data_IF_401946991268
#
_entry.id   IF_401946991268
#
_cell.length_a   1.000
_cell.length_b   1.000
_cell.length_c   1.000
_cell.angle_alpha   90.00
_cell.angle_beta   90.00
_cell.angle_gamma   90.00
#
_symmetry.space_group_name_H-M   'P 1'
#
loop_
_entity.id
_entity.type
_entity.pdbx_description
1 polymer ?
#
# COMPACT_ATOMS: atom_id res chain seq x y z
N UNK A 1 -5.20 -13.84 -4.54
CA UNK A 1 -3.86 -14.18 -3.81
C UNK A 1 -3.76 -14.25 -2.38
N UNK A 2 -2.39 -14.42 -1.69
CA UNK A 2 -2.34 -14.88 0.00
C UNK A 2 -2.62 -13.36 0.70
N UNK A 3 -2.56 -12.50 -0.28
CA UNK A 3 -2.65 -11.20 0.49
C UNK A 3 -4.30 -10.79 0.23
N UNK A 4 -5.01 -10.82 -0.78
CA UNK A 4 -6.45 -10.76 -0.64
C UNK A 4 -7.36 -11.73 0.67
N UNK A 5 -6.43 -13.26 0.57
CA UNK A 5 -7.09 -13.59 2.18
C UNK A 5 -6.67 -13.48 3.46
N UNK A 6 -5.25 -12.36 3.67
CA UNK A 6 -5.20 -11.99 4.98
C UNK A 6 -5.92 -10.38 4.97
N UNK A 7 -6.11 -9.59 3.91
CA UNK A 7 -7.45 -8.61 3.85
C UNK A 7 -8.67 -9.02 4.33
N UNK A 8 -8.63 -9.86 3.84
CA UNK A 8 -10.28 -10.56 4.47
C UNK A 8 -9.82 -11.04 5.91
N UNK A 9 -9.40 -11.90 6.46
CA UNK A 9 -9.21 -12.41 7.63
C UNK A 9 -9.00 -11.30 8.96
N UNK A 10 -8.46 -9.72 8.28
CA UNK A 10 -8.34 -8.81 9.41
C UNK A 10 -10.03 -8.43 9.25
N UNK A 11 -10.79 -7.76 8.46
CA UNK A 11 -11.96 -7.08 8.19
C UNK A 11 -13.19 -8.35 9.09
N UNK A 12 -12.71 -9.53 8.77
CA UNK A 12 -13.48 -10.43 9.16
C UNK A 12 -13.63 -10.10 10.95
N UNK A 13 -11.94 -10.53 11.34
CA UNK A 13 -12.00 -10.40 12.62
C UNK A 13 -12.03 -8.80 13.35
N UNK A 14 -12.03 -8.10 12.50
CA UNK A 14 -12.71 -6.32 12.80
C UNK A 14 -14.40 -6.43 13.27
N UNK A 15 -15.06 -7.03 12.12
CA UNK A 15 -16.40 -7.50 11.74
C UNK A 15 -17.09 -7.65 13.22
N UNK A 16 -16.37 -9.66 13.13
CA UNK A 16 -16.83 -10.35 14.51
C UNK A 16 -16.18 -9.35 15.79
N UNK A 17 -15.03 -8.30 15.92
CA UNK A 17 -15.02 -7.62 17.49
C UNK A 17 -16.28 -6.88 17.87
N UNK A 18 -16.93 -6.12 16.45
CA UNK A 18 -18.25 -5.23 16.76
C UNK A 18 -19.67 -6.09 16.63
N UNK A 19 -19.42 -7.33 15.90
CA UNK A 19 -21.14 -8.24 15.99
C UNK A 19 -20.65 -8.82 17.35
N UNK A 20 -21.22 -8.24 18.20
CA UNK A 20 -20.91 -9.20 19.27
C UNK A 20 -22.15 -9.96 19.54
N UNK A 21 -23.24 -9.51 18.78
CA UNK A 21 -24.72 -10.22 18.99
C UNK A 21 -24.39 -11.43 17.89
N UNK A 22 -23.57 -11.19 17.29
CA UNK A 22 -23.32 -12.31 16.04
C UNK A 22 -24.72 -12.58 15.22
N UNK A 23 -25.04 -11.19 15.35
CA UNK A 23 -26.54 -10.58 14.47
C UNK A 23 -26.29 -10.76 12.71
N UNK A 24 -24.86 -10.72 12.27
CA UNK A 24 -24.46 -10.27 10.84
C UNK A 24 -24.48 -8.89 10.42
N UNK A 25 -24.87 -8.24 11.35
CA UNK A 25 -24.42 -6.97 10.93
C UNK A 25 -24.13 -5.80 12.12
N UNK A 26 -23.55 -4.86 11.49
CA UNK A 26 -23.23 -3.69 12.62
C UNK A 26 -23.72 -2.29 12.47
N UNK A 27 -23.86 -1.24 13.16
CA UNK A 27 -23.91 -0.57 12.60
C UNK A 27 -23.15 0.41 12.27
N UNK A 28 -23.43 1.61 10.99
CA UNK A 28 -22.48 2.46 10.52
C UNK A 28 -21.59 3.16 11.34
N UNK A 29 -22.31 4.09 12.20
CA UNK A 29 -21.26 4.39 13.24
C UNK A 29 -20.59 3.37 14.17
N UNK A 30 -20.91 2.35 14.09
CA UNK A 30 -19.30 1.26 14.21
C UNK A 30 -18.27 1.31 13.33
N UNK A 31 -18.21 1.80 12.29
CA UNK A 31 -17.61 1.75 10.88
C UNK A 31 -16.62 2.27 11.26
N UNK A 32 -16.76 3.64 11.72
CA UNK A 32 -15.15 5.01 11.83
C UNK A 32 -14.69 4.65 13.26
N UNK A 33 -15.03 3.50 13.82
CA UNK A 33 -14.66 3.03 15.28
C UNK A 33 -13.34 2.04 14.73
N UNK A 34 -13.94 1.10 13.82
CA UNK A 34 -13.39 0.00 13.43
C UNK A 34 -12.20 0.69 12.83
N UNK A 35 -12.13 1.32 11.75
CA UNK A 35 -10.36 1.39 10.70
C UNK A 35 -10.24 2.40 11.59
N UNK A 36 -10.72 2.79 12.30
CA UNK A 36 -9.60 3.81 13.61
C UNK A 36 -9.11 2.82 14.49
N UNK A 37 -9.35 1.18 14.83
CA UNK A 37 -9.08 0.34 15.63
C UNK A 37 -8.53 -0.37 14.65
N UNK A 38 -8.01 -0.55 13.34
CA UNK A 38 -7.19 -0.94 12.56
C UNK A 38 -6.40 0.30 12.44
N UNK A 39 -6.07 1.00 12.49
CA UNK A 39 -4.91 2.55 12.62
C UNK A 39 -4.87 2.75 11.47
N UNK A 40 -6.18 2.62 10.18
CA UNK A 40 -6.68 2.99 9.15
C UNK A 40 -6.72 4.94 9.19
N UNK A 41 -6.56 5.55 8.66
CA UNK A 41 -6.66 6.84 8.50
C UNK A 41 -7.59 7.19 7.33
N UNK A 42 -8.63 7.89 7.65
CA UNK A 42 -9.40 7.83 7.06
C UNK A 42 -10.35 9.89 6.92
N UNK A 43 -11.18 10.05 6.13
CA UNK A 43 -11.52 11.09 5.68
C UNK A 43 -13.19 11.03 6.20
N UNK A 44 -13.86 11.56 7.50
CA UNK A 44 -15.13 11.14 7.88
C UNK A 44 -16.07 11.79 6.65
N UNK A 45 -15.78 12.99 5.73
CA UNK A 45 -16.19 12.65 4.39
C UNK A 45 -16.56 11.97 3.77
N UNK A 46 -15.64 11.17 3.56
CA UNK A 46 -15.08 10.00 2.58
C UNK A 46 -16.40 8.74 2.81
N UNK A 47 -15.79 8.67 3.73
CA UNK A 47 -15.94 7.46 4.75
C UNK A 47 -18.23 7.59 4.57
N UNK A 48 -18.19 9.00 4.93
CA UNK A 48 -19.43 8.90 5.13
C UNK A 48 -20.84 8.74 3.39
N UNK A 49 -19.50 9.39 2.95
CA UNK A 49 -20.23 9.22 0.89
C UNK A 49 -20.30 7.71 1.04
N UNK A 50 -19.52 6.99 1.13
CA UNK A 50 -19.42 5.31 1.08
C UNK A 50 -20.39 4.46 1.85
N UNK A 51 -20.65 5.21 3.38
CA UNK A 51 -21.91 4.66 3.82
C UNK A 51 -22.93 5.11 3.29
N UNK A 52 -23.51 6.41 2.91
CA UNK A 52 -24.70 6.58 2.16
C UNK A 52 -24.62 6.06 0.62
N UNK A 53 -23.87 5.94 -0.10
CA UNK A 53 -24.03 4.76 -1.67
C UNK A 53 -23.99 3.21 -1.01
N UNK A 54 -23.58 2.69 0.04
CA UNK A 54 -23.89 1.64 -0.11
C UNK A 54 -25.40 1.12 1.49
N UNK A 55 -25.74 2.35 1.90
CA UNK A 55 -26.92 2.13 2.84
C UNK A 55 -27.85 3.39 2.07
N UNK A 56 -28.08 2.94 0.88
CA UNK A 56 -29.18 4.38 0.54
C UNK A 56 -30.31 4.84 1.41
N UNK A 57 -30.50 3.15 1.83
CA UNK A 57 -32.12 3.46 3.01
C UNK A 57 -32.25 4.03 4.42
N UNK A 58 -30.72 4.21 4.47
CA UNK A 58 -30.51 4.72 6.44
C UNK A 58 -30.85 3.83 7.07
N UNK A 59 -30.94 2.64 6.94
CA UNK A 59 -31.07 1.19 7.51
C UNK A 59 -30.10 1.49 9.02
N UNK A 60 -29.29 2.24 8.68
CA UNK A 60 -27.69 2.38 9.63
C UNK A 60 -26.91 1.21 9.96
N UNK A 61 -27.06 -0.21 9.58
CA UNK A 61 -26.64 -1.26 9.76
C UNK A 61 -26.47 -1.47 8.72
N UNK A 62 -25.05 -2.23 8.64
CA UNK A 62 -24.40 -2.93 7.17
C UNK A 62 -24.16 -4.90 7.54
N UNK A 63 -23.72 -5.22 6.40
CA UNK A 63 -23.49 -6.96 6.72
C UNK A 63 -22.20 -6.84 6.22
N UNK A 64 -21.80 -7.58 6.81
CA UNK A 64 -20.10 -7.77 6.33
C UNK A 64 -19.87 -8.07 4.84
N UNK A 65 -20.93 -7.90 4.27
CA UNK A 65 -20.39 -7.59 2.23
C UNK A 65 -20.32 -6.05 2.06
N UNK A 66 -21.05 -5.65 2.70
CA UNK A 66 -20.94 -4.01 2.47
C UNK A 66 -19.94 -3.47 3.45
N UNK A 67 -19.96 -3.95 4.34
CA UNK A 67 -18.45 -3.39 5.30
C UNK A 67 -17.32 -3.49 4.54
N UNK A 68 -17.64 -5.24 4.35
CA UNK A 68 -15.73 -5.10 3.06
C UNK A 68 -15.70 -4.21 1.89
N UNK A 69 -16.53 -4.27 1.13
CA UNK A 69 -16.84 -3.17 0.58
C UNK A 69 -16.03 -1.59 0.89
N UNK A 70 -16.84 -1.00 1.91
CA UNK A 70 -16.55 0.19 2.50
C UNK A 70 -14.93 -0.42 2.89
N UNK A 71 -14.43 -0.66 3.77
CA UNK A 71 -13.29 -1.04 4.32
C UNK A 71 -12.41 -1.48 3.42
N UNK A 72 -12.41 -2.48 2.17
CA UNK A 72 -11.90 -3.08 1.09
C UNK A 72 -11.43 -1.30 0.71
N UNK A 73 -12.05 -0.26 0.20
CA UNK A 73 -11.87 0.84 -0.35
C UNK A 73 -10.49 1.78 0.57
N UNK A 74 -10.77 1.85 1.76
CA UNK A 74 -9.87 2.16 2.71
C UNK A 74 -8.44 1.15 3.16
N UNK A 75 -8.51 0.23 3.03
CA UNK A 75 -7.36 -0.75 2.85
C UNK A 75 -6.52 -0.91 1.40
N UNK A 76 -6.94 -0.37 0.44
CA UNK A 76 -6.72 -0.51 -0.84
C UNK A 76 -6.01 0.84 -1.11
N UNK A 77 -6.55 1.75 -0.76
CA UNK A 77 -5.78 3.90 -0.41
C UNK A 77 -4.25 3.35 0.25
N UNK A 78 -4.54 2.58 1.50
CA UNK A 78 -2.81 2.37 2.37
C UNK A 78 -2.02 1.62 1.53
N UNK A 79 -2.02 1.12 0.29
CA UNK A 79 -1.38 0.39 -0.28
C UNK A 79 -0.09 1.00 -1.17
N UNK A 80 -0.92 2.20 -1.74
CA UNK A 80 -0.47 2.81 -2.90
C UNK A 80 0.90 3.82 -1.95
N UNK A 81 0.25 4.36 -0.75
CA UNK A 81 0.88 5.61 -0.20
C UNK A 81 2.02 4.61 0.47
N UNK A 82 1.70 3.81 1.55
CA UNK A 82 2.43 2.97 2.32
C UNK A 82 3.72 2.31 1.82
N UNK A 83 3.26 1.87 0.52
CA UNK A 83 4.45 1.54 -0.78
C UNK A 83 5.36 2.29 -1.02
N UNK A 84 4.95 3.53 -1.29
CA UNK A 84 5.64 5.02 -1.61
C UNK A 84 6.37 5.22 -0.37
N UNK A 85 5.55 5.27 0.85
CA UNK A 85 6.58 5.49 1.95
C UNK A 85 7.72 4.59 2.17
N UNK A 86 7.46 3.18 2.09
CA UNK A 86 8.04 2.46 2.12
C UNK A 86 9.64 2.23 1.07
N UNK A 87 9.32 2.41 -0.39
CA UNK A 87 10.02 2.97 -1.18
C UNK A 87 10.93 4.13 -0.93
N UNK A 88 10.46 5.51 -0.61
CA UNK A 88 11.23 6.52 -0.13
C UNK A 88 11.97 6.01 0.86
N UNK A 89 11.68 5.08 2.34
CA UNK A 89 12.88 5.12 3.34
C UNK A 89 14.01 4.10 3.18
N UNK A 90 13.47 3.29 1.84
CA UNK A 90 14.29 2.41 0.96
C UNK A 90 15.48 3.36 0.09
N UNK A 91 14.70 3.92 -0.63
CA UNK A 91 15.50 5.27 -1.04
C UNK A 91 16.67 5.97 -0.68
N UNK A 92 15.87 6.34 0.62
CA UNK A 92 16.54 7.37 1.74
C UNK A 92 18.11 6.26 2.21
N UNK A 93 17.74 4.93 1.82
CA UNK A 93 19.06 4.13 2.91
C UNK A 93 20.17 3.95 1.97
N UNK A 94 19.38 4.60 0.42
CA UNK A 94 20.40 3.90 -1.04
C UNK A 94 21.05 5.41 -1.04
N UNK A 95 20.66 6.40 -0.95
CA UNK A 95 21.18 7.93 -1.39
C UNK A 95 21.67 8.23 0.31
N UNK A 96 22.75 7.76 0.15
CA UNK A 96 23.88 7.76 1.25
C UNK A 96 23.87 9.66 1.62
N UNK A 97 24.42 9.86 0.00
CA UNK A 97 24.62 11.49 0.19
C UNK A 97 23.53 12.42 0.41
N UNK A 98 21.77 12.50 0.60
CA UNK A 98 20.94 12.82 0.97
C UNK A 98 20.43 13.95 -0.28
N UNK A 99 20.79 13.33 -1.35
CA UNK A 99 21.18 14.64 -2.89
C UNK A 99 19.74 13.92 -3.54
N UNK A 100 18.73 13.21 -3.50
CA UNK A 100 17.94 13.08 -4.08
C UNK A 100 17.62 12.12 -5.23
N UNK A 101 18.81 11.26 -5.53
CA UNK A 101 19.25 10.68 -6.67
C UNK A 101 20.28 9.64 -6.34
N UNK A 102 19.84 8.28 -6.69
CA UNK A 102 21.07 7.48 -6.59
C UNK A 102 22.11 7.15 -7.41
N UNK A 103 23.48 7.43 -7.47
CA UNK A 103 24.10 6.84 -8.87
C UNK A 103 23.89 5.49 -9.17
N UNK A 104 24.23 5.53 -10.69
CA UNK A 104 24.68 3.79 -11.29
C UNK A 104 25.16 2.86 -10.32
N UNK A 105 26.17 3.91 -10.07
CA UNK A 105 27.54 3.23 -9.26
C UNK A 105 26.95 2.82 -8.26
N UNK A 106 26.34 3.15 -7.37
CA UNK A 106 25.68 2.75 -5.84
C UNK A 106 24.30 1.61 -6.25
N UNK A 107 23.90 1.81 -6.97
CA UNK A 107 22.75 0.76 -7.20
C UNK A 107 23.24 -0.19 -8.08
N UNK A 108 24.35 -0.21 -8.37
CA UNK A 108 25.37 -1.78 -9.01
C UNK A 108 25.41 -2.12 -7.77
N UNK A 109 26.41 -1.36 -6.89
CA UNK A 109 26.60 -1.97 -5.74
C UNK A 109 25.36 -2.44 -4.61
N UNK A 110 24.77 -1.91 -4.70
CA UNK A 110 23.34 -2.68 -4.15
C UNK A 110 22.89 -4.20 -4.75
N UNK A 111 22.78 -3.80 -5.81
CA UNK A 111 22.29 -5.14 -6.90
C UNK A 111 23.51 -6.25 -7.07
N UNK A 112 24.12 -5.86 -6.83
CA UNK A 112 25.62 -7.22 -6.61
C UNK A 112 25.19 -7.54 -5.32
N UNK A 113 25.22 -6.77 -4.37
CA UNK A 113 24.83 -6.90 -2.70
C UNK A 113 23.79 -7.67 -2.93
N UNK A 114 22.38 -7.84 -3.25
CA UNK A 114 21.46 -8.73 -3.39
C UNK A 114 21.17 -9.69 -3.71
N UNK A 115 21.95 -9.67 -5.40
CA UNK A 115 22.24 -11.07 -5.52
C UNK A 115 24.14 -11.05 -6.45
N UNK A 116 24.42 -11.73 -5.61
CA UNK A 116 26.12 -12.15 -5.68
C UNK A 116 26.19 -12.93 -7.27
N UNK A 117 25.12 -14.01 -8.13
CA UNK A 117 25.15 -14.07 -9.12
C UNK A 117 25.16 -13.35 -10.39
N UNK A 118 24.76 -12.02 -10.11
CA UNK A 118 24.16 -10.98 -11.43
C UNK A 118 25.86 -10.83 -11.70
N UNK A 119 26.41 -10.71 -12.74
CA UNK A 119 27.81 -10.54 -13.57
C UNK A 119 27.46 -8.51 -13.78
N UNK A 120 28.48 -8.21 -14.12
CA UNK A 120 29.10 -6.85 -14.48
C UNK A 120 27.85 -6.69 -15.59
N UNK A 121 28.12 -7.49 -16.68
CA UNK A 121 26.83 -7.28 -17.76
C UNK A 121 25.59 -7.20 -17.35
N UNK A 122 24.77 -8.38 -16.67
CA UNK A 122 24.14 -8.40 -16.16
C UNK A 122 22.80 -7.22 -15.38
N UNK A 123 24.45 -6.12 -14.81
CA UNK A 123 23.85 -5.34 -13.82
C UNK A 123 24.04 -3.69 -14.74
N UNK A 124 24.92 -3.80 -15.70
CA UNK A 124 25.45 -3.04 -16.66
C UNK A 124 23.52 -2.56 -17.73
N UNK A 125 23.05 -3.68 -18.21
CA UNK A 125 21.66 -4.29 -18.34
C UNK A 125 20.51 -3.93 -17.48
N UNK A 126 20.38 -4.46 -16.24
CA UNK A 126 19.69 -4.06 -15.19
C UNK A 126 19.58 -2.24 -15.07
N UNK A 127 20.67 -1.36 -15.32
CA UNK A 127 21.31 -0.19 -14.55
C UNK A 127 20.22 0.56 -16.05
N UNK A 128 20.96 0.18 -17.23
CA UNK A 128 20.23 1.02 -19.21
C UNK A 128 19.23 0.65 -19.21
N UNK A 129 18.28 -0.29 -18.00
CA UNK A 129 16.72 -0.57 -17.90
C UNK A 129 16.58 0.52 -17.60
N UNK A 130 16.83 0.81 -16.06
CA UNK A 130 15.98 1.76 -15.25
C UNK A 130 16.62 3.32 -15.64
N UNK A 131 17.75 3.86 -15.90
CA UNK A 131 17.92 4.94 -16.31
C UNK A 131 18.05 5.45 -17.97
N UNK A 132 16.60 5.13 -17.88
CA UNK A 132 15.98 5.96 -19.23
C UNK A 132 16.74 6.95 -19.97
N UNK A 133 16.73 7.78 -18.99
CA UNK A 133 16.87 9.38 -19.60
C UNK A 133 18.52 8.99 -19.49
N UNK A 134 19.51 8.24 -19.31
CA UNK A 134 20.86 8.31 -19.28
C UNK A 134 21.15 9.56 -18.97
N UNK A 135 20.89 9.82 -17.14
CA UNK A 135 21.33 10.58 -16.55
C UNK A 135 22.60 10.63 -15.80
N UNK A 136 22.70 9.19 -15.86
CA UNK A 136 23.93 8.07 -14.45
C UNK A 136 23.59 8.40 -13.82
N UNK A 137 21.76 8.72 -12.98
CA UNK A 137 21.40 8.61 -12.04
C UNK A 137 20.27 7.78 -11.96
N UNK A 138 19.07 7.67 -10.44
CA UNK A 138 18.37 7.18 -10.68
C UNK A 138 17.82 7.84 -9.69
N UNK A 139 16.88 8.13 -9.75
CA UNK A 139 15.92 9.25 -9.65
C UNK A 139 14.48 8.72 -8.68
N UNK A 140 14.11 9.32 -8.01
CA UNK A 140 13.00 8.43 -7.54
C UNK A 140 11.79 7.70 -8.22
N UNK A 141 11.59 8.72 -9.21
CA UNK A 141 10.32 7.97 -10.09
C UNK A 141 11.08 6.39 -10.67
N UNK A 142 12.17 6.32 -11.46
CA UNK A 142 12.91 5.52 -12.09
C UNK A 142 13.00 4.34 -11.15
N UNK A 143 13.37 4.56 -9.52
CA UNK A 143 13.23 4.11 -8.54
C UNK A 143 11.71 2.89 -8.09
N UNK A 144 10.79 3.69 -8.48
CA UNK A 144 9.72 3.30 -8.22
C UNK A 144 9.14 2.59 -9.12
N UNK A 145 9.42 2.84 -10.66
CA UNK A 145 9.04 2.26 -11.64
C UNK A 145 9.96 0.94 -11.62
N UNK A 146 11.27 0.84 -11.34
CA UNK A 146 11.90 -0.11 -11.09
C UNK A 146 10.97 -1.36 -10.15
N UNK A 147 10.64 -1.05 -9.01
CA UNK A 147 10.12 -1.50 -7.93
C UNK A 147 8.55 -2.10 -8.52
N UNK A 148 7.77 -1.27 -8.81
CA UNK A 148 6.55 -1.22 -9.69
C UNK A 148 6.18 -2.13 -10.51
N UNK A 149 7.06 -2.00 -11.31
CA UNK A 149 7.12 -2.85 -12.62
C UNK A 149 6.02 -2.46 -13.68
N UNK A 150 5.82 -1.29 -13.47
CA UNK A 150 4.86 -1.03 -14.36
C UNK A 150 5.50 0.00 -15.75
#
# INVERSE_FOLDING_TARGET
>A
MEEDEQKVAVMRKAFQMFDTTKSGFIDTLKISTILNTMGQLFDDADLNALIEENDPDHVGKVNFDVFCKIAGRFLEEEDAEAMQEELKEAFRLYDREGNGYITTATLKEILAALDDKLTSSDLDGIIAEIDTDGSGTVDFDEFMEMMTGE
#
